data_IF_574249131615
#
_entry.id   IF_574249131615
#
_cell.length_a   1.000
_cell.length_b   1.000
_cell.length_c   1.000
_cell.angle_alpha   90.00
_cell.angle_beta   90.00
_cell.angle_gamma   90.00
#
_symmetry.space_group_name_H-M   'P 1'
#
loop_
_entity.id
_entity.type
_entity.pdbx_description
1 polymer ?
#
# COMPACT_ATOMS: atom_id res chain seq x y z
N UNK A 1 1.98 17.13 3.06
CA UNK A 1 0.77 16.94 2.27
C UNK A 1 0.42 15.54 2.03
N UNK A 2 -0.82 15.24 2.27
CA UNK A 2 -1.49 14.41 1.66
C UNK A 2 -2.44 14.99 0.68
N UNK A 3 -2.34 14.93 -0.92
CA UNK A 3 -3.05 15.48 -1.67
C UNK A 3 -4.52 13.98 -2.00
N UNK A 4 -5.50 14.33 -0.86
CA UNK A 4 -6.58 14.03 -1.37
C UNK A 4 -6.99 12.81 -2.56
N UNK A 5 -6.24 11.82 -1.89
CA UNK A 5 -6.33 10.74 -2.98
C UNK A 5 -7.49 9.73 -2.01
N UNK A 6 -8.63 9.86 -2.42
CA UNK A 6 -9.70 8.55 -2.10
C UNK A 6 -9.48 7.04 -2.26
N UNK A 7 -7.97 6.90 -3.44
CA UNK A 7 -7.88 5.51 -3.84
C UNK A 7 -6.96 6.11 -4.52
N UNK A 8 -6.75 4.89 -4.78
CA UNK A 8 -5.52 4.48 -6.34
C UNK A 8 -5.62 3.74 -7.38
N UNK A 9 -5.44 3.60 -8.63
CA UNK A 9 -5.60 2.54 -9.54
C UNK A 9 -4.66 2.06 -9.19
N UNK A 10 -4.62 0.83 -8.18
CA UNK A 10 -3.38 -0.22 -8.14
C UNK A 10 -3.91 -1.58 -9.34
N UNK A 11 -3.00 -0.97 -10.55
CA UNK A 11 -2.85 -2.03 -11.29
C UNK A 11 -1.72 -3.36 -11.09
N UNK A 12 -0.36 -2.69 -12.02
CA UNK A 12 0.47 -3.67 -12.39
C UNK A 12 0.86 -4.03 -11.13
N UNK A 13 1.09 -2.52 -10.04
CA UNK A 13 1.91 -2.39 -9.05
C UNK A 13 1.37 -3.65 -7.72
N UNK A 14 0.36 -4.08 -7.93
CA UNK A 14 0.24 -5.12 -6.73
C UNK A 14 0.07 -6.54 -7.72
N UNK A 15 -0.66 -7.06 -9.00
CA UNK A 15 -0.45 -8.42 -9.64
C UNK A 15 1.13 -8.32 -9.88
N UNK A 16 1.68 -7.38 -10.32
CA UNK A 16 3.55 -7.79 -10.45
C UNK A 16 4.09 -7.59 -9.40
N UNK A 17 3.61 -7.66 -7.89
CA UNK A 17 4.37 -7.38 -7.18
C UNK A 17 4.90 -9.15 -6.16
N UNK A 18 6.04 -9.21 -5.95
CA UNK A 18 7.09 -10.73 -5.77
C UNK A 18 5.73 -11.17 -4.30
N UNK A 19 4.56 -9.85 -3.62
CA UNK A 19 4.16 -10.37 -2.69
C UNK A 19 2.93 -9.63 -3.24
N UNK A 20 2.22 -9.77 -3.59
CA UNK A 20 0.45 -9.40 -3.95
C UNK A 20 -0.42 -9.22 -2.66
N UNK A 21 -0.24 -9.67 -1.83
CA UNK A 21 -0.76 -10.02 -0.36
C UNK A 21 -0.50 -8.84 -0.10
N UNK A 22 0.33 -8.70 0.62
CA UNK A 22 1.30 -7.80 1.43
C UNK A 22 1.71 -6.61 0.76
N UNK A 23 1.80 -6.55 -0.59
CA UNK A 23 1.39 -5.22 -1.17
C UNK A 23 0.03 -5.16 -1.32
N UNK A 24 -0.86 -5.32 -1.38
CA UNK A 24 -2.24 -5.01 -0.94
C UNK A 24 -2.41 -4.69 0.41
N UNK A 25 -1.98 -5.43 1.69
CA UNK A 25 -2.35 -4.94 2.99
C UNK A 25 -1.61 -3.44 3.24
N UNK A 26 -0.06 -3.19 2.41
CA UNK A 26 0.52 -2.20 2.74
C UNK A 26 -0.37 -1.04 2.34
N UNK A 27 -0.64 -1.03 0.82
CA UNK A 27 -1.56 0.07 0.34
C UNK A 27 -2.47 -0.12 1.11
N UNK A 28 -3.70 -0.78 1.62
CA UNK A 28 -4.68 -0.46 2.40
C UNK A 28 -4.49 -0.07 3.87
N UNK A 29 -3.45 0.03 4.69
CA UNK A 29 -2.73 0.59 5.59
C UNK A 29 -2.61 2.11 5.25
N UNK A 30 -2.12 2.54 4.09
CA UNK A 30 -1.45 3.63 3.69
C UNK A 30 -2.98 4.43 3.23
N UNK A 31 -3.76 3.95 2.72
CA UNK A 31 -4.69 4.59 2.11
C UNK A 31 -5.70 4.65 3.30
N UNK A 32 -6.54 3.39 4.28
CA UNK A 32 -7.54 3.28 4.95
C UNK A 32 -7.15 3.78 6.45
N UNK A 33 -5.62 3.71 6.70
CA UNK A 33 -4.89 3.76 8.05
C UNK A 33 -4.07 4.91 8.30
N UNK A 34 -3.94 5.57 7.49
CA UNK A 34 -3.03 7.05 7.65
C UNK A 34 -1.63 6.58 7.97
N UNK A 35 -1.30 5.31 7.96
CA UNK A 35 0.01 4.74 8.60
C UNK A 35 1.67 5.87 7.77
N UNK A 36 2.52 5.22 8.59
CA UNK A 36 3.83 5.69 7.66
C UNK A 36 3.87 4.86 6.79
N UNK A 37 4.69 5.65 5.70
CA UNK A 37 5.30 4.88 4.34
C UNK A 37 6.76 3.62 5.10
N UNK A 38 6.95 3.85 6.33
CA UNK A 38 7.86 3.36 7.11
C UNK A 38 7.48 1.83 7.64
N UNK A 39 6.52 2.07 8.37
CA UNK A 39 5.26 0.91 8.29
C UNK A 39 4.57 -0.09 7.26
N UNK A 40 4.12 1.13 6.26
CA UNK A 40 4.11 -0.09 5.25
C UNK A 40 4.82 -0.97 4.70
N UNK A 41 6.32 -0.14 4.24
CA UNK A 41 7.64 -1.03 4.34
C UNK A 41 7.32 -2.20 4.91
N UNK A 42 7.17 -2.24 6.37
CA UNK A 42 7.59 -3.08 7.29
C UNK A 42 5.61 -4.48 6.69
N UNK A 43 4.59 -3.93 6.48
CA UNK A 43 3.52 -4.80 6.09
C UNK A 43 4.06 -5.65 4.92
N UNK A 44 4.52 -4.65 3.84
CA UNK A 44 5.23 -5.72 2.74
C UNK A 44 6.48 -6.17 2.60
N UNK A 45 6.75 -6.42 3.80
CA UNK A 45 8.13 -7.50 3.63
C UNK A 45 7.50 -8.61 4.53
N UNK A 46 6.83 -8.23 5.45
CA UNK A 46 6.48 -9.42 6.42
C UNK A 46 6.30 -9.62 7.60
#
# INVERSE_FOLDING_TARGET
FISGASGVAIGRNVWGADNPVNMTRALAAIIHQQVSVQEAVAILKG
#
